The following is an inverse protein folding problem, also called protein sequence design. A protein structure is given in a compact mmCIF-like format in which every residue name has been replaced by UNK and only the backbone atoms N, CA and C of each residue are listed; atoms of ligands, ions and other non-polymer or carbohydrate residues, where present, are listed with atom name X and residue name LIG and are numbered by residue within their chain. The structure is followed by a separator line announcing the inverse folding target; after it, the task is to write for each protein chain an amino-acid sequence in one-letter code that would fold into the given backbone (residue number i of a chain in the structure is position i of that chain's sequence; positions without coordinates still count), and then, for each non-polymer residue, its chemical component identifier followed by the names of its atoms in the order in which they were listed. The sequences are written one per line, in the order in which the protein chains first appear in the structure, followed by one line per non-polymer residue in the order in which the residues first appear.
data_IF_321730587575
#
_entry.id   IF_321730587575
#
_cell.length_a   1.000
_cell.length_b   1.000
_cell.length_c   1.000
_cell.angle_alpha   90.00
_cell.angle_beta   90.00
_cell.angle_gamma   90.00
#
_symmetry.space_group_name_H-M   'P 1'
#
loop_
_entity.id
_entity.type
_entity.pdbx_description
1 polymer ?
#
# COMPACT_ATOMS: atom_id res chain seq x y z
N UNK A 1 -5.37 17.94 -27.81
CA UNK A 1 -3.95 17.96 -27.02
C UNK A 1 -4.69 17.81 -26.01
N UNK A 2 -4.37 16.49 -25.31
CA UNK A 2 -4.69 15.73 -24.21
C UNK A 2 -3.71 15.88 -23.31
N UNK A 3 -3.98 16.53 -22.25
CA UNK A 3 -2.42 16.83 -21.16
C UNK A 3 -2.85 15.56 -20.01
N UNK A 4 -2.88 14.64 -19.90
CA UNK A 4 -3.13 13.53 -18.56
C UNK A 4 -2.02 14.26 -17.57
N UNK A 5 -2.96 14.61 -16.95
CA UNK A 5 -1.72 14.59 -15.62
C UNK A 5 -1.73 13.16 -15.46
N UNK A 6 -0.08 13.05 -15.40
CA UNK A 6 0.10 11.50 -14.70
C UNK A 6 -0.41 11.47 -13.02
N UNK A 7 -1.72 10.87 -12.81
CA UNK A 7 -2.09 10.55 -11.63
C UNK A 7 -1.21 9.27 -11.12
N UNK A 8 -0.20 9.61 -10.78
CA UNK A 8 0.51 8.73 -9.46
C UNK A 8 -0.01 8.14 -9.09
N UNK A 9 -0.45 6.48 -9.13
CA UNK A 9 -1.23 5.75 -8.01
C UNK A 9 -0.54 5.04 -7.36
N UNK A 10 -0.48 5.07 -6.08
CA UNK A 10 0.33 4.08 -5.25
C UNK A 10 -0.72 2.58 -4.79
N UNK A 11 -0.16 1.78 -5.16
CA UNK A 11 -0.90 0.45 -5.03
C UNK A 11 -0.05 0.08 -4.08
N UNK A 12 -1.06 0.05 -2.96
CA UNK A 12 -0.61 -0.78 -1.33
C UNK A 12 -1.14 -2.13 -1.92
N UNK A 13 -0.98 -3.12 -1.54
CA UNK A 13 -1.72 -4.31 -1.36
C UNK A 13 -1.67 -5.10 0.26
N UNK A 14 -2.95 -5.00 0.53
CA UNK A 14 -3.77 -5.38 1.58
C UNK A 14 -3.77 -6.77 1.84
N UNK A 15 -2.89 -7.82 2.55
CA UNK A 15 -2.71 -9.40 2.45
C UNK A 15 -2.87 -10.14 3.67
N UNK A 16 -3.74 -11.01 3.88
CA UNK A 16 -3.74 -12.14 4.85
C UNK A 16 -2.59 -13.29 3.91
N UNK A 17 -2.34 -13.88 5.21
CA UNK A 17 -1.33 -14.63 5.36
C UNK A 17 -0.55 -16.13 4.21
N UNK A 18 -1.42 -16.31 3.19
CA UNK A 18 -1.11 -17.26 2.47
C UNK A 18 -0.55 -17.10 0.89
N UNK A 19 -1.35 -16.03 0.14
CA UNK A 19 -1.19 -15.76 -0.83
C UNK A 19 -0.31 -14.78 -1.56
N UNK A 20 -0.10 -13.37 -0.46
CA UNK A 20 0.29 -12.33 -0.04
C UNK A 20 1.69 -11.92 -1.40
N UNK A 21 2.73 -13.06 -1.36
CA UNK A 21 4.02 -12.92 -1.40
C UNK A 21 4.28 -12.40 -3.22
N UNK A 22 3.34 -13.05 -3.64
CA UNK A 22 3.24 -13.65 -4.84
C UNK A 22 2.38 -12.50 -5.99
N UNK A 23 1.57 -11.65 -5.38
CA UNK A 23 0.72 -10.47 -6.20
C UNK A 23 1.69 -9.08 -5.79
N UNK A 24 2.29 -8.84 -5.54
CA UNK A 24 3.26 -7.78 -5.99
C UNK A 24 4.18 -8.46 -6.35
N UNK A 25 4.43 -9.11 -7.11
CA UNK A 25 6.13 -9.78 -7.24
C UNK A 25 5.09 -9.75 -8.86
N UNK A 26 4.04 -9.94 -9.03
CA UNK A 26 3.52 -10.47 -10.09
C UNK A 26 2.71 -9.21 -11.18
N UNK A 27 2.66 -8.46 -9.59
CA UNK A 27 2.67 -6.87 -10.19
C UNK A 27 3.58 -6.05 -11.04
N UNK A 28 4.99 -6.76 -10.30
CA UNK A 28 5.94 -5.74 -10.41
C UNK A 28 6.60 -6.66 -11.97
N UNK A 29 6.54 -7.88 -12.05
CA UNK A 29 6.64 -8.23 -12.91
C UNK A 29 5.66 -7.61 -14.47
N UNK A 30 4.69 -7.70 -14.41
CA UNK A 30 3.69 -7.02 -15.03
C UNK A 30 4.38 -5.40 -15.42
N UNK A 31 4.56 -4.53 -14.62
CA UNK A 31 5.32 -3.56 -14.55
C UNK A 31 6.42 -3.44 -15.86
N UNK A 32 7.07 -4.10 -15.46
CA UNK A 32 8.77 -3.85 -16.31
C UNK A 32 8.29 -4.48 -17.78
N UNK A 33 6.94 -5.62 -17.71
CA UNK A 33 6.91 -6.04 -19.17
C UNK A 33 6.18 -5.29 -20.12
N UNK A 34 5.39 -4.58 -19.23
CA UNK A 34 4.84 -3.21 -19.88
C UNK A 34 5.80 -1.76 -20.20
N UNK A 35 6.38 -2.07 -19.92
CA UNK A 35 7.26 -0.84 -19.24
C UNK A 35 6.81 0.94 -18.41
N UNK A 36 6.15 0.19 -17.13
CA UNK A 36 5.93 1.01 -16.08
C UNK A 36 6.84 0.88 -15.07
N UNK A 37 7.60 1.96 -15.36
CA UNK A 37 8.37 2.77 -13.93
C UNK A 37 7.87 2.74 -12.76
N UNK A 38 7.97 2.08 -12.05
CA UNK A 38 7.51 1.93 -10.19
C UNK A 38 8.92 1.64 -8.96
N UNK A 39 8.25 1.99 -8.18
CA UNK A 39 9.32 1.69 -7.05
C UNK A 39 8.87 0.55 -6.49
N UNK A 40 9.64 -0.23 -5.28
CA UNK A 40 9.06 -1.13 -4.56
C UNK A 40 8.96 -0.92 -3.27
N UNK A 41 8.24 -0.90 -2.22
CA UNK A 41 8.39 -0.94 -1.01
C UNK A 41 8.01 -2.15 0.17
N UNK A 42 8.59 -2.89 0.25
CA UNK A 42 8.74 -3.91 1.09
C UNK A 42 8.63 -3.51 2.70
N UNK A 43 7.59 -3.93 2.99
CA UNK A 43 7.31 -3.72 4.79
C UNK A 43 7.46 -5.24 5.44
N UNK A 44 7.40 -6.68 4.67
CA UNK A 44 7.59 -7.59 5.14
C UNK A 44 9.14 -8.01 5.76
N UNK A 45 9.06 -8.45 6.79
CA UNK A 45 10.01 -8.66 7.71
C UNK A 45 11.17 -9.91 7.14
N UNK A 46 10.38 -10.69 5.59
CA UNK A 46 11.36 -11.58 5.08
C UNK A 46 12.05 -11.38 3.87
N UNK A 47 11.85 -9.94 3.44
CA UNK A 47 12.16 -8.78 2.22
C UNK A 47 12.36 -10.19 1.64
N UNK A 48 11.18 -10.08 1.09
CA UNK A 48 10.90 -11.21 -0.45
C UNK A 48 10.71 -10.43 -1.58
N UNK A 49 10.40 -9.10 -1.64
CA UNK A 49 9.87 -8.32 -2.27
C UNK A 49 11.51 -8.01 -2.92
N UNK A 50 12.17 -7.24 -1.46
CA UNK A 50 13.31 -6.41 -1.55
C UNK A 50 14.49 -7.65 -2.47
N UNK A 51 14.56 -8.83 -2.35
CA UNK A 51 15.19 -9.89 -2.77
C UNK A 51 15.28 -9.91 -3.86
N UNK A 52 13.65 -10.20 -4.39
CA UNK A 52 13.44 -10.59 -5.68
C UNK A 52 13.70 -9.10 -6.46
N UNK A 53 13.58 -7.84 -6.27
CA UNK A 53 13.87 -6.87 -6.95
C UNK A 53 14.47 -5.63 -6.12
N UNK A 54 16.18 -5.95 -5.70
CA UNK A 54 17.07 -5.30 -4.60
C UNK A 54 17.41 -3.75 -5.42
N UNK A 55 17.40 -3.66 -6.73
CA UNK A 55 17.57 -2.47 -7.31
C UNK A 55 16.41 -1.43 -7.53
N UNK A 56 15.25 -1.77 -7.37
CA UNK A 56 13.90 -1.12 -7.07
C UNK A 56 12.90 -1.49 -5.84
N UNK A 57 13.32 -2.25 -5.17
CA UNK A 57 12.83 -2.03 -3.79
C UNK A 57 13.18 -1.35 -3.12
N UNK A 58 12.74 -0.40 -1.81
CA UNK A 58 13.21 0.11 -0.52
C UNK A 58 12.42 -0.67 0.83
N UNK A 59 13.37 -0.83 1.48
CA UNK A 59 12.31 -1.84 2.85
C UNK A 59 12.13 -0.56 3.82
N UNK A 60 11.07 -0.73 4.48
CA UNK A 60 10.00 -0.36 5.32
C UNK A 60 9.47 -1.16 6.40
N UNK A 61 8.80 -0.62 7.62
CA UNK A 61 8.18 -1.40 8.25
C UNK A 61 6.89 -0.13 9.09
N UNK A 62 5.76 -0.49 9.24
CA UNK A 62 4.73 0.06 9.92
C UNK A 62 4.63 -1.01 11.13
N UNK A 63 4.46 0.54 12.60
CA UNK A 63 4.76 -0.11 13.76
C UNK A 63 3.25 1.01 14.35
N UNK A 64 3.09 0.39 15.80
CA UNK A 64 1.68 1.04 16.45
C UNK A 64 2.63 1.70 17.45
N UNK A 65 3.63 1.77 17.58
CA UNK A 65 4.58 3.07 17.89
C UNK A 65 4.73 4.53 17.12
N UNK A 66 4.43 5.44 18.39
CA UNK A 66 4.01 6.81 17.54
C UNK A 66 5.89 6.92 17.10
N UNK A 67 6.64 6.89 18.29
CA UNK A 67 7.85 7.23 17.37
C UNK A 67 8.40 6.83 16.44
N UNK A 68 8.00 5.31 15.75
CA UNK A 68 8.35 5.01 14.29
C UNK A 68 7.13 5.19 13.25
N UNK A 69 6.22 6.03 13.26
CA UNK A 69 4.86 6.37 12.44
C UNK A 69 5.21 7.34 11.93
N UNK A 70 6.15 7.99 11.65
CA UNK A 70 7.14 8.36 10.07
C UNK A 70 7.78 7.80 9.19
N UNK A 71 7.83 6.31 9.81
CA UNK A 71 9.27 5.69 8.91
C UNK A 71 8.44 5.40 7.76
N UNK A 72 7.27 4.74 7.58
CA UNK A 72 6.58 4.93 6.05
C UNK A 72 6.02 5.99 4.70
N UNK A 73 6.52 7.03 5.93
CA UNK A 73 6.40 8.47 4.83
C UNK A 73 6.95 8.72 3.50
N UNK A 74 7.91 7.91 3.40
CA UNK A 74 8.67 7.75 2.40
C UNK A 74 7.67 7.44 1.33
N UNK A 75 6.67 6.41 1.45
CA UNK A 75 5.54 5.86 0.21
C UNK A 75 5.21 7.18 -0.36
N UNK A 76 4.69 8.28 0.27
CA UNK A 76 4.14 8.88 -0.59
C UNK A 76 5.27 9.78 -1.36
N UNK A 77 6.52 10.04 -0.52
CA UNK A 77 7.49 10.97 -1.27
C UNK A 77 8.05 10.24 -2.15
N UNK A 78 7.77 8.97 -2.41
CA UNK A 78 8.10 8.24 -4.25
C UNK A 78 6.63 8.49 -4.90
N UNK A 79 5.65 8.37 -4.22
CA UNK A 79 4.59 7.81 -5.16
C UNK A 79 4.38 9.49 -6.00
N UNK A 80 4.87 10.19 -5.56
CA UNK A 80 4.61 11.59 -6.52
C UNK A 80 5.54 11.56 -7.82
N UNK A 81 6.98 10.36 -7.65
CA UNK A 81 7.88 10.28 -9.09
C UNK A 81 7.14 9.29 -10.12
N UNK A 82 6.59 8.14 -9.01
CA UNK A 82 6.66 7.02 -9.72
C UNK A 82 5.26 6.09 -9.54
N UNK A 83 4.91 5.44 -10.07
CA UNK A 83 3.78 3.97 -8.78
C UNK A 83 5.23 3.32 -7.99
N UNK A 84 3.82 3.18 -6.85
CA UNK A 84 4.56 2.70 -5.60
C UNK A 84 3.90 1.18 -5.35
N UNK A 85 4.71 0.36 -5.59
CA UNK A 85 4.09 -0.96 -5.26
C UNK A 85 4.42 -1.39 -3.77
N UNK A 86 3.78 -1.64 -2.80
CA UNK A 86 4.26 -1.85 -1.35
C UNK A 86 3.82 -3.20 -0.96
N UNK A 87 4.78 -4.35 -0.20
CA UNK A 87 4.46 -5.08 0.05
C UNK A 87 4.24 -5.11 1.10
N UNK A 88 3.25 -5.60 2.12
CA UNK A 88 2.39 -5.82 3.57
C UNK A 88 2.47 -6.94 3.92
N UNK A 89 3.49 -7.09 5.36
CA UNK A 89 2.89 -8.75 5.71
C UNK A 89 1.54 -8.44 6.18
N UNK A 90 1.28 -10.24 6.31
CA UNK A 90 -0.55 -10.82 6.40
C UNK A 90 -0.78 -9.78 8.12
N UNK A 91 0.09 -9.22 9.27
CA UNK A 91 -0.02 -8.99 10.41
C UNK A 91 -0.25 -7.50 10.52
N UNK A 92 -0.22 -6.52 9.59
CA UNK A 92 0.45 -5.21 9.77
C UNK A 92 -0.64 -4.08 9.82
N UNK A 93 -2.06 -5.05 9.74
CA UNK A 93 -3.11 -4.03 9.46
C UNK A 93 -3.72 -3.08 10.57
N UNK A 94 -3.47 -3.45 11.75
CA UNK A 94 -3.38 -2.10 13.18
C UNK A 94 -2.30 -1.52 13.00
N UNK A 95 -1.06 -1.19 12.49
CA UNK A 95 -0.14 -0.36 12.48
C UNK A 95 0.00 0.55 11.32
N UNK A 96 -0.86 -0.17 10.10
CA UNK A 96 -0.94 0.06 8.92
C UNK A 96 -2.35 1.21 9.11
N UNK A 97 -3.43 0.38 9.51
CA UNK A 97 -4.00 1.59 9.90
C UNK A 97 -4.29 3.06 10.86
N UNK A 98 -2.96 2.71 11.69
CA UNK A 98 -2.62 3.43 12.39
C UNK A 98 -1.97 4.83 11.79
N UNK A 99 -1.21 4.08 10.93
CA UNK A 99 -0.22 5.21 9.87
C UNK A 99 -0.82 6.06 8.79
N UNK A 100 -2.14 5.19 8.35
CA UNK A 100 -3.25 6.22 8.17
C UNK A 100 -3.73 7.13 8.48
N UNK A 101 -4.10 6.94 9.81
CA UNK A 101 -5.14 7.97 10.47
C UNK A 101 -4.22 9.03 11.28
N UNK A 102 -3.31 8.32 12.29
CA UNK A 102 -2.43 9.65 12.89
C UNK A 102 -1.63 10.78 12.00
N UNK A 103 -1.15 10.07 10.99
CA UNK A 103 -0.34 10.94 9.97
C UNK A 103 -1.09 11.35 9.20
N UNK A 104 -2.55 11.62 9.34
CA UNK A 104 -3.67 11.98 8.38
C UNK A 104 -3.17 11.70 6.81
N UNK A 105 -2.78 10.29 6.24
CA UNK A 105 -1.99 10.37 4.95
C UNK A 105 -2.82 10.22 3.85
N UNK A 106 -4.60 9.61 4.42
CA UNK A 106 -5.54 9.87 3.37
C UNK A 106 -5.53 11.33 2.86
N UNK A 107 -5.88 12.35 3.80
CA UNK A 107 -5.88 13.65 3.36
C UNK A 107 -4.61 14.45 2.69
N UNK A 108 -3.13 13.41 3.10
CA UNK A 108 -1.59 14.45 2.42
C UNK A 108 -2.13 13.78 0.81
N UNK A 109 -2.39 12.38 0.94
CA UNK A 109 -2.42 11.92 -0.35
C UNK A 109 -3.51 12.66 -1.38
N UNK A 110 -4.75 13.29 -0.66
CA UNK A 110 -5.30 13.91 -2.06
C UNK A 110 -5.19 15.52 -2.32
N UNK A 111 -4.38 15.63 -1.26
CA UNK A 111 -3.80 17.35 -1.62
C UNK A 111 -2.80 16.95 -2.46
N UNK A 112 -1.95 16.17 -2.33
CA UNK A 112 -0.62 15.59 -3.64
C UNK A 112 -1.12 15.21 -4.75
N UNK A 113 -2.08 14.84 -4.21
CA UNK A 113 -2.65 14.09 -5.82
C UNK A 113 -2.34 12.20 -6.32
N UNK A 114 -2.06 12.01 -4.94
CA UNK A 114 -1.68 10.41 -5.23
C UNK A 114 -2.94 9.85 -4.61
N UNK A 115 -3.13 8.82 -5.29
CA UNK A 115 -4.19 7.67 -5.07
C UNK A 115 -3.71 6.54 -4.43
N UNK A 116 -4.63 6.39 -3.47
CA UNK A 116 -4.03 4.91 -2.87
C UNK A 116 -4.67 4.27 -2.85
N UNK A 117 -4.49 2.96 -3.73
CA UNK A 117 -5.27 1.60 -3.86
C UNK A 117 -4.88 0.56 -3.03
N UNK A 118 -6.06 0.23 -2.56
CA UNK A 118 -5.91 -0.89 -1.41
C UNK A 118 -6.29 -2.50 -2.09
N UNK A 119 -5.69 -3.71 -2.43
CA UNK A 119 -5.88 -4.34 -3.01
C UNK A 119 -5.64 -5.81 -1.88
N UNK A 120 -6.75 -6.66 -2.00
CA UNK A 120 -6.88 -7.52 -0.97
C UNK A 120 -7.20 -8.83 -1.62
N UNK A 121 -6.58 -9.93 -1.16
CA UNK A 121 -6.30 -11.45 -1.93
C UNK A 121 -7.37 -11.91 -1.12
N UNK A 122 -8.50 -12.30 -1.27
CA UNK A 122 -8.83 -13.47 -1.13
C UNK A 122 -8.75 -14.74 -0.87
N UNK A 123 -8.97 -15.66 0.16
CA UNK A 123 -9.08 -17.40 -0.19
C UNK A 123 -10.31 -17.88 0.56
N UNK A 124 -10.41 -19.23 0.44
CA UNK A 124 -11.96 -19.46 1.19
C UNK A 124 -11.93 -19.51 2.52
N UNK A 125 -10.91 -18.84 3.23
CA UNK A 125 -11.02 -19.10 4.91
C UNK A 125 -11.73 -17.79 5.11
N UNK A 126 -12.00 -18.44 6.76
CA UNK A 126 -13.21 -17.36 7.56
C UNK A 126 -12.50 -16.53 7.85
N UNK A 127 -11.05 -16.48 8.45
CA UNK A 127 -9.89 -16.01 9.02
C UNK A 127 -10.16 -14.34 7.72
N UNK A 128 -9.73 -15.03 6.45
CA UNK A 128 -9.97 -13.99 5.39
C UNK A 128 -10.79 -12.81 4.86
N UNK A 129 -12.22 -14.13 5.00
CA UNK A 129 -13.13 -13.39 4.73
C UNK A 129 -13.63 -11.81 5.87
N UNK A 130 -13.07 -12.43 7.40
CA UNK A 130 -13.80 -11.72 8.60
C UNK A 130 -12.52 -10.52 8.24
N UNK A 131 -11.13 -10.69 7.95
CA UNK A 131 -10.48 -9.74 8.00
C UNK A 131 -10.32 -9.01 6.63
N UNK A 132 -11.19 -9.06 5.26
CA UNK A 132 -11.83 -8.16 4.76
C UNK A 132 -12.89 -7.54 4.86
N UNK A 133 -14.01 -7.90 5.69
CA UNK A 133 -14.51 -7.54 6.17
C UNK A 133 -14.07 -6.34 7.07
N UNK A 134 -13.29 -6.52 8.08
CA UNK A 134 -13.17 -5.16 9.02
C UNK A 134 -12.38 -4.35 8.33
N UNK A 135 -11.12 -4.56 7.48
CA UNK A 135 -10.45 -3.73 6.68
C UNK A 135 -11.63 -2.79 5.94
N UNK A 136 -12.89 -3.35 5.09
CA UNK A 136 -13.87 -2.62 4.46
C UNK A 136 -14.69 -1.64 4.92
N UNK A 137 -15.01 -2.14 6.54
CA UNK A 137 -15.28 -1.19 7.81
C UNK A 137 -14.53 -0.25 8.27
N UNK A 138 -13.09 -0.33 8.28
CA UNK A 138 -12.60 0.98 8.34
C UNK A 138 -12.21 1.61 7.39
N UNK A 139 -12.35 1.71 5.96
CA UNK A 139 -12.15 2.16 4.59
C UNK A 139 -13.44 3.02 4.39
N UNK A 140 -15.08 2.07 4.78
CA UNK A 140 -16.31 3.00 4.38
C UNK A 140 -16.00 4.11 5.78
N UNK A 141 -16.06 3.37 7.18
CA UNK A 141 -16.01 4.59 8.17
C UNK A 141 -15.00 5.83 7.79
N UNK A 142 -14.04 5.82 7.26
CA UNK A 142 -12.95 7.21 6.92
C UNK A 142 -13.30 7.81 5.87
N UNK A 143 -14.30 7.15 4.81
CA UNK A 143 -14.49 7.96 3.54
C UNK A 143 -15.56 8.18 3.47
N UNK A 144 -16.34 8.01 4.44
CA UNK A 144 -17.89 8.12 4.31
C UNK A 144 -17.84 9.56 5.05
N UNK A 145 -17.00 10.05 5.90
CA UNK A 145 -16.91 11.39 6.37
C UNK A 145 -16.08 12.34 5.15
N UNK A 146 -15.36 11.72 4.24
CA UNK A 146 -14.64 12.81 3.49
C UNK A 146 -14.86 13.23 2.23
N UNK A 147 -16.70 12.33 2.47
CA UNK A 147 -17.19 12.95 0.91
C UNK A 147 -18.36 13.78 1.54
N UNK A 148 -18.57 13.82 2.62
CA UNK A 148 -19.44 15.12 3.01
C UNK A 148 -19.47 15.96 3.11
N UNK A 149 -18.34 17.29 2.54
CA UNK A 149 -17.87 18.51 2.82
C UNK A 149 -17.82 18.51 1.18
#
# INVERSE_FOLDING_TARGET
MVVSQLQTTCFIPFLLPTLTRTDVKLKAAYCLESGLDFYGVDADRQESFLKAYPELALPTHFSELDQNLKIPDQILDLALEKLVLVDLPGNVEEAFNHWLTASDILEASKDLGVEIQNWYVLDDSRECYEGFLRTLEFVRRRYANTCAR
#
